data_IF_220221456243
#
_entry.id   IF_220221456243
#
_cell.length_a   1.000
_cell.length_b   1.000
_cell.length_c   1.000
_cell.angle_alpha   90.00
_cell.angle_beta   90.00
_cell.angle_gamma   90.00
#
_symmetry.space_group_name_H-M   'P 1'
#
loop_
_entity.id
_entity.type
_entity.pdbx_description
1 polymer ?
#
# COMPACT_ATOMS: atom_id res chain seq x y z
N UNK A 1 -2.18 -14.74 1.31
CA UNK A 1 -2.81 -13.38 1.98
C UNK A 1 -4.10 -13.32 1.70
N UNK A 2 -4.18 -13.35 3.25
CA UNK A 2 -5.67 -13.49 4.28
C UNK A 2 -5.52 -12.35 5.53
N UNK A 3 -4.36 -12.12 5.89
CA UNK A 3 -3.58 -11.78 6.81
C UNK A 3 -4.30 -10.26 7.67
N UNK A 4 -4.88 -9.39 6.71
CA UNK A 4 -5.15 -8.31 6.70
C UNK A 4 -6.21 -7.90 8.06
N UNK A 5 -6.77 -8.85 7.65
CA UNK A 5 -7.91 -9.06 8.73
C UNK A 5 -8.03 -9.12 10.18
N UNK A 6 -7.01 -9.99 10.21
CA UNK A 6 -6.40 -10.67 11.67
C UNK A 6 -5.80 -9.04 12.45
N UNK A 7 -4.86 -8.51 12.01
CA UNK A 7 -4.39 -7.26 12.49
C UNK A 7 -5.37 -6.10 13.11
N UNK A 8 -6.57 -6.03 12.94
CA UNK A 8 -7.52 -4.61 13.06
C UNK A 8 -7.95 -5.08 13.97
N UNK A 9 -8.61 -6.42 14.61
CA UNK A 9 -9.41 -6.61 15.74
C UNK A 9 -8.55 -6.93 16.82
N UNK A 10 -6.98 -7.00 17.07
CA UNK A 10 -6.38 -6.95 17.82
C UNK A 10 -5.45 -5.90 18.79
N UNK A 11 -5.33 -4.75 17.42
CA UNK A 11 -4.84 -3.32 18.15
C UNK A 11 -5.81 -2.85 18.75
N UNK A 12 -7.47 -2.70 18.75
CA UNK A 12 -8.09 -2.26 19.59
C UNK A 12 -8.52 -2.24 20.87
N UNK A 13 -7.82 -3.76 21.34
CA UNK A 13 -8.50 -4.04 22.84
C UNK A 13 -7.41 -3.84 23.75
N UNK A 14 -5.86 -3.90 23.20
CA UNK A 14 -5.00 -3.93 23.86
C UNK A 14 -3.96 -2.58 24.51
N UNK A 15 -4.32 -1.38 23.66
CA UNK A 15 -3.40 0.18 24.07
C UNK A 15 -4.53 1.12 23.73
N UNK A 16 -5.24 1.07 25.33
CA UNK A 16 -5.45 2.75 25.35
C UNK A 16 -4.11 3.45 25.59
N UNK A 17 -3.38 3.67 25.04
CA UNK A 17 -2.22 4.65 24.85
C UNK A 17 -3.11 5.96 23.80
N UNK A 18 -3.47 6.98 23.95
CA UNK A 18 -3.50 8.04 23.63
C UNK A 18 -2.51 8.52 22.38
N UNK A 19 -2.11 8.14 21.84
CA UNK A 19 -1.58 8.71 20.79
C UNK A 19 -3.00 9.26 19.70
N UNK A 20 -2.39 10.93 19.28
CA UNK A 20 -3.55 11.04 18.65
C UNK A 20 -3.34 10.32 16.95
N UNK A 21 -4.37 10.05 16.89
CA UNK A 21 -4.86 8.74 15.39
C UNK A 21 -4.31 9.64 14.34
N UNK A 22 -3.44 9.77 13.59
CA UNK A 22 -2.57 10.02 12.59
C UNK A 22 -3.95 9.74 11.50
N UNK A 23 -4.57 10.16 11.07
CA UNK A 23 -5.43 9.90 10.07
C UNK A 23 -4.90 9.28 8.59
N UNK A 24 -5.12 8.29 8.76
CA UNK A 24 -4.05 7.82 7.95
C UNK A 24 -4.51 8.44 5.87
N UNK A 25 -3.72 8.47 5.69
CA UNK A 25 -3.13 8.85 4.34
C UNK A 25 -3.95 8.36 3.61
N UNK A 26 -4.47 9.06 2.26
CA UNK A 26 -5.16 8.30 1.45
C UNK A 26 -4.48 8.31 0.12
N UNK A 27 -3.95 7.50 -0.13
CA UNK A 27 -3.36 7.29 -1.48
C UNK A 27 -4.46 6.81 -2.83
N UNK A 28 -4.15 7.98 -3.61
CA UNK A 28 -5.67 7.47 -4.65
C UNK A 28 -4.80 7.64 -6.33
N UNK A 29 -4.57 5.96 -6.74
CA UNK A 29 -4.01 6.16 -7.93
C UNK A 29 -4.88 6.23 -9.14
N UNK A 30 -5.76 7.04 -9.27
CA UNK A 30 -6.65 7.08 -10.11
C UNK A 30 -6.21 7.91 -10.99
N UNK A 31 -4.75 8.68 -11.12
CA UNK A 31 -4.46 8.79 -12.97
C UNK A 31 -2.80 8.32 -12.84
N UNK A 32 -2.06 9.21 -14.10
CA UNK A 32 -1.22 8.31 -14.48
C UNK A 32 -0.07 8.11 -13.29
N UNK A 33 0.81 7.45 -13.03
CA UNK A 33 1.54 6.99 -12.25
C UNK A 33 3.25 6.46 -12.46
N UNK A 34 3.80 6.62 -11.87
CA UNK A 34 5.54 5.68 -11.75
C UNK A 34 5.02 4.60 -11.07
N UNK A 35 5.54 3.24 -11.61
CA UNK A 35 5.86 2.26 -10.64
C UNK A 35 7.18 1.38 -10.63
N UNK A 36 7.98 0.87 -9.56
CA UNK A 36 8.67 0.33 -9.14
C UNK A 36 8.56 -1.47 -8.57
N UNK A 37 8.85 -2.42 -8.97
CA UNK A 37 9.03 -3.45 -8.70
C UNK A 37 10.37 -4.22 -8.04
N UNK A 38 10.96 -3.93 -7.24
CA UNK A 38 12.13 -4.09 -6.63
C UNK A 38 12.55 -4.98 -5.41
N UNK A 39 13.53 -5.90 -5.81
CA UNK A 39 13.89 -6.05 -4.50
C UNK A 39 14.70 -5.57 -4.06
N UNK A 40 13.88 -6.05 -2.25
CA UNK A 40 14.23 -5.06 -1.42
C UNK A 40 15.28 -4.78 -0.74
N UNK A 41 16.46 -6.02 -0.70
CA UNK A 41 17.28 -6.09 0.31
C UNK A 41 18.48 -5.49 -0.32
N UNK A 42 18.81 -5.33 -1.90
CA UNK A 42 19.94 -4.73 -2.53
C UNK A 42 19.17 -3.69 -3.05
N UNK A 43 18.02 -3.18 -3.30
CA UNK A 43 16.77 -2.13 -3.96
C UNK A 43 17.19 -1.91 -5.57
N UNK A 44 17.50 -3.36 -5.88
CA UNK A 44 17.66 -3.71 -7.39
C UNK A 44 16.03 -3.49 -7.86
N UNK A 45 16.03 -3.07 -9.06
CA UNK A 45 14.83 -2.67 -9.75
C UNK A 45 14.83 -3.55 -10.55
N UNK A 46 13.47 -4.46 -11.00
CA UNK A 46 13.49 -5.73 -11.53
C UNK A 46 12.65 -5.33 -12.55
N UNK A 47 11.37 -5.14 -11.92
CA UNK A 47 10.54 -3.73 -13.58
C UNK A 47 10.24 -2.06 -12.87
N UNK A 48 10.49 -1.35 -13.78
CA UNK A 48 9.73 0.06 -14.18
C UNK A 48 8.89 0.36 -14.97
N UNK A 49 8.15 1.60 -14.39
CA UNK A 49 6.93 2.00 -15.93
C UNK A 49 6.28 2.74 -15.26
N UNK A 50 5.68 3.12 -16.28
CA UNK A 50 4.69 4.32 -15.76
C UNK A 50 3.19 3.95 -16.51
N UNK A 51 2.42 3.48 -15.65
CA UNK A 51 0.89 3.55 -15.66
C UNK A 51 -0.20 4.55 -16.12
N UNK A 52 -0.43 4.94 -17.54
CA UNK A 52 -1.14 5.82 -17.86
C UNK A 52 -2.29 5.34 -18.13
N UNK A 53 -3.19 4.35 -18.41
CA UNK A 53 -4.88 3.81 -18.74
C UNK A 53 -4.89 2.38 -18.63
N UNK A 54 -5.77 2.17 -17.90
CA UNK A 54 -5.76 0.57 -18.74
C UNK A 54 -5.92 -0.20 -19.88
N UNK A 55 -5.05 -1.19 -20.05
CA UNK A 55 -5.64 -1.67 -21.50
C UNK A 55 -6.74 -1.80 -22.01
N UNK A 56 -7.25 -1.51 -23.04
CA UNK A 56 -8.54 -1.99 -24.08
C UNK A 56 -8.95 -3.67 -23.43
N UNK A 57 -10.25 -3.53 -23.18
CA UNK A 57 -10.78 -5.06 -23.04
C UNK A 57 -10.56 -5.35 -23.99
N UNK A 58 -9.60 -6.94 -24.33
CA UNK A 58 -9.97 -7.60 -25.76
C UNK A 58 -11.44 -8.52 -25.50
#
# INVERSE_FOLDING_TARGET
SEAAAATAVVMSRSCAVMFEEEQPIEFKADRPFLFFIRESRQNIVLFSGKYVAPPMAS
#
